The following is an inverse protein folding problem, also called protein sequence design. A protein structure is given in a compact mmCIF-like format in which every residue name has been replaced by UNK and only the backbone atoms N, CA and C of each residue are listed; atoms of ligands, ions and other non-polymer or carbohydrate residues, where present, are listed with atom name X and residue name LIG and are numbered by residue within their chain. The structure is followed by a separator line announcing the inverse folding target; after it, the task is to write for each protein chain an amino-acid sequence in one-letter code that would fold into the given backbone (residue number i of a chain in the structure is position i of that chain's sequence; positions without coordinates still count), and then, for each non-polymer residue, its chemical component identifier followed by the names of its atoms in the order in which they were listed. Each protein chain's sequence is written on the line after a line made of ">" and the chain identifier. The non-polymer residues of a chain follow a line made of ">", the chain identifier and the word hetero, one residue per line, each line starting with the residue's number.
data_IF_947378071959
#
_entry.id   IF_947378071959
#
_cell.length_a   1.000
_cell.length_b   1.000
_cell.length_c   1.000
_cell.angle_alpha   90.00
_cell.angle_beta   90.00
_cell.angle_gamma   90.00
#
_symmetry.space_group_name_H-M   'P 1'
#
loop_
_entity.id
_entity.type
_entity.pdbx_description
1 polymer ?
#
# COMPACT_ATOMS: atom_id res chain seq x y z
N UNK A 1 -13.80 -26.26 -3.36
CA UNK A 1 -14.37 -25.85 -4.85
C UNK A 1 -13.10 -25.27 -5.35
N UNK A 2 -12.56 -26.12 -6.30
CA UNK A 2 -11.33 -25.33 -6.85
C UNK A 2 -11.82 -24.51 -7.95
N UNK A 3 -10.90 -23.29 -7.89
CA UNK A 3 -11.37 -22.14 -8.92
C UNK A 3 -10.66 -22.74 -10.48
N UNK A 4 -11.90 -22.64 -11.22
CA UNK A 4 -11.73 -23.15 -12.49
C UNK A 4 -10.25 -22.00 -13.24
N UNK A 5 -9.41 -22.36 -13.73
CA UNK A 5 -8.19 -21.82 -14.46
C UNK A 5 -9.16 -21.37 -15.54
N UNK A 6 -9.16 -19.70 -15.96
CA UNK A 6 -9.51 -19.20 -16.78
C UNK A 6 -8.48 -19.36 -18.08
N UNK A 7 -8.77 -19.67 -19.13
CA UNK A 7 -8.03 -20.04 -20.32
C UNK A 7 -8.04 -18.37 -20.58
N UNK A 8 -7.15 -17.31 -21.12
CA UNK A 8 -6.91 -16.43 -21.80
C UNK A 8 -6.79 -16.94 -23.24
N UNK A 9 -7.63 -16.31 -24.00
CA UNK A 9 -7.71 -16.53 -25.43
C UNK A 9 -6.24 -15.66 -26.11
N UNK A 10 -5.59 -16.07 -26.59
CA UNK A 10 -4.72 -15.43 -27.43
C UNK A 10 -5.54 -14.89 -28.89
N UNK A 11 -5.35 -13.31 -28.88
CA UNK A 11 -5.83 -12.57 -30.00
C UNK A 11 -4.73 -13.61 -31.21
N UNK A 12 -5.91 -13.92 -32.34
CA UNK A 12 -4.89 -14.70 -32.94
C UNK A 12 -4.30 -13.44 -34.21
N UNK A 13 -2.88 -12.99 -33.50
CA UNK A 13 -2.10 -12.34 -34.15
C UNK A 13 -0.85 -13.11 -34.64
N UNK A 14 -0.92 -13.41 -35.85
CA UNK A 14 -0.47 -14.13 -36.86
C UNK A 14 1.02 -13.95 -36.66
N UNK A 15 1.65 -12.76 -35.92
CA UNK A 15 2.85 -12.10 -35.89
C UNK A 15 3.19 -12.55 -34.50
N UNK A 16 4.76 -13.08 -33.80
CA UNK A 16 4.71 -13.28 -32.75
C UNK A 16 5.14 -11.76 -31.82
N UNK A 17 5.12 -11.01 -32.39
CA UNK A 17 5.29 -9.47 -32.19
C UNK A 17 3.62 -8.81 -31.36
N UNK A 18 2.62 -9.15 -32.08
CA UNK A 18 1.25 -9.23 -31.75
C UNK A 18 1.15 -10.03 -30.13
N UNK A 19 1.77 -11.28 -29.97
CA UNK A 19 1.45 -12.10 -28.87
C UNK A 19 2.62 -11.06 -27.65
N UNK A 20 3.48 -10.56 -27.85
CA UNK A 20 4.61 -9.25 -26.92
C UNK A 20 3.91 -8.66 -26.52
N UNK A 21 2.96 -7.68 -27.54
CA UNK A 21 2.48 -6.53 -27.35
C UNK A 21 1.43 -6.83 -26.35
N UNK A 22 0.73 -7.67 -26.30
CA UNK A 22 -0.14 -8.23 -25.62
C UNK A 22 -0.09 -8.49 -23.93
N UNK A 23 1.10 -9.47 -24.32
CA UNK A 23 1.85 -9.88 -22.41
C UNK A 23 2.26 -8.71 -21.89
N UNK A 24 2.91 -7.91 -22.58
CA UNK A 24 3.22 -6.77 -21.94
C UNK A 24 2.08 -5.69 -21.44
N UNK A 25 0.60 -5.32 -22.01
CA UNK A 25 -0.06 -4.26 -22.35
C UNK A 25 -0.54 -5.52 -21.03
N UNK A 26 -1.11 -6.64 -20.56
CA UNK A 26 -1.71 -7.38 -19.29
C UNK A 26 -0.48 -6.85 -18.43
N UNK A 27 1.06 -6.83 -18.29
CA UNK A 27 1.57 -7.18 -17.40
C UNK A 27 1.49 -5.81 -16.60
N UNK A 28 1.27 -4.87 -17.52
CA UNK A 28 1.14 -3.19 -16.70
C UNK A 28 0.04 -2.74 -16.51
N UNK A 29 -0.82 -3.48 -17.23
CA UNK A 29 -2.62 -3.54 -16.47
C UNK A 29 -2.71 -3.88 -15.12
N UNK A 30 -1.98 -5.33 -15.04
CA UNK A 30 -2.13 -5.52 -13.99
C UNK A 30 -1.20 -5.02 -12.48
N UNK A 31 0.26 -4.27 -12.85
CA UNK A 31 0.90 -3.64 -12.27
C UNK A 31 -0.45 -2.46 -11.74
N UNK A 32 -0.53 -1.75 -12.83
CA UNK A 32 -1.53 -0.53 -12.64
C UNK A 32 -2.60 -0.51 -11.78
N UNK A 33 -3.69 -1.70 -11.86
CA UNK A 33 -4.49 -2.18 -11.20
C UNK A 33 -4.22 -2.21 -9.76
N UNK A 34 -3.74 -3.18 -9.37
CA UNK A 34 -2.90 -3.25 -7.81
C UNK A 34 -2.09 -2.13 -7.27
N UNK A 35 -1.62 -1.16 -7.57
CA UNK A 35 -1.18 -0.04 -7.30
C UNK A 35 -2.51 0.95 -7.18
N UNK A 36 -3.60 0.99 -8.41
CA UNK A 36 -4.59 2.01 -7.74
C UNK A 36 -5.58 1.59 -6.78
N UNK A 37 -5.48 0.52 -6.66
CA UNK A 37 -6.40 0.05 -4.92
C UNK A 37 -5.66 0.07 -3.65
N UNK A 38 -3.83 0.44 -3.69
CA UNK A 38 -3.42 0.78 -2.69
C UNK A 38 -3.46 2.22 -2.82
N UNK A 39 -3.37 3.00 -3.63
CA UNK A 39 -3.65 4.53 -4.10
C UNK A 39 -5.17 5.06 -3.39
N UNK A 40 -6.17 3.83 -3.56
CA UNK A 40 -7.69 4.45 -3.18
C UNK A 40 -7.64 4.48 -1.98
N UNK A 41 -6.87 3.61 -0.88
CA UNK A 41 -6.72 3.13 0.34
C UNK A 41 -6.39 4.09 1.15
N UNK A 42 -4.90 4.58 0.36
CA UNK A 42 -4.11 5.64 0.72
C UNK A 42 -4.93 7.18 0.97
N UNK A 43 -5.43 7.47 -0.26
CA UNK A 43 -6.49 8.57 -0.32
C UNK A 43 -7.54 8.51 0.10
N UNK A 44 -8.23 7.72 0.76
CA UNK A 44 -8.97 7.70 1.48
C UNK A 44 -9.07 7.92 2.74
N UNK A 45 -7.75 7.83 3.52
CA UNK A 45 -7.60 9.07 5.13
C UNK A 45 -7.20 10.12 4.94
N UNK A 46 -7.00 10.65 3.98
CA UNK A 46 -7.11 11.69 3.70
C UNK A 46 -8.76 12.53 3.26
N UNK A 47 -9.09 11.62 2.35
CA UNK A 47 -10.96 12.24 2.15
C UNK A 47 -11.50 12.11 3.17
N UNK A 48 -11.61 10.74 4.13
CA UNK A 48 -12.25 10.84 5.29
C UNK A 48 -11.71 11.54 6.39
N UNK A 49 -11.00 12.11 6.39
CA UNK A 49 -10.55 13.07 7.20
C UNK A 49 -9.73 12.00 8.71
N UNK A 50 -8.84 10.86 8.43
CA UNK A 50 -9.05 9.89 9.19
C UNK A 50 -8.05 10.86 10.27
N UNK A 51 -8.04 10.75 11.67
CA UNK A 51 -7.08 11.15 12.63
C UNK A 51 -7.35 12.78 12.61
N UNK A 52 -7.98 13.46 12.05
CA UNK A 52 -8.88 14.62 12.33
C UNK A 52 -9.25 15.10 13.89
N UNK A 53 -8.37 15.34 14.60
CA UNK A 53 -8.81 15.35 16.19
C UNK A 53 -10.30 16.14 16.67
N UNK A 54 -10.99 17.10 15.50
CA UNK A 54 -12.58 17.67 16.05
C UNK A 54 -13.42 16.90 15.23
N UNK A 55 -12.98 15.84 14.50
CA UNK A 55 -14.12 14.70 14.30
C UNK A 55 -14.16 13.57 14.86
N UNK A 56 -13.30 13.43 15.83
CA UNK A 56 -13.16 11.91 17.08
C UNK A 56 -14.49 12.85 17.97
N UNK A 57 -15.58 12.43 18.46
CA UNK A 57 -16.33 12.83 19.07
C UNK A 57 -17.17 12.26 19.30
N UNK A 58 -17.42 10.90 19.17
CA UNK A 58 -18.19 10.03 19.29
C UNK A 58 -17.74 8.57 18.75
N UNK A 59 -18.23 7.77 19.81
CA UNK A 59 -18.10 6.26 19.34
C UNK A 59 -18.08 5.98 17.80
N UNK A 60 -18.92 6.27 17.20
CA UNK A 60 -19.66 5.81 15.37
C UNK A 60 -18.05 6.75 14.92
N UNK A 61 -17.60 7.67 15.09
CA UNK A 61 -16.07 8.20 14.61
C UNK A 61 -15.00 7.44 14.85
N UNK A 62 -14.66 7.00 16.14
CA UNK A 62 -14.07 6.06 16.43
C UNK A 62 -13.53 4.88 15.17
N UNK A 63 -14.72 4.02 15.37
CA UNK A 63 -15.29 3.10 14.41
C UNK A 63 -15.05 3.20 12.83
N UNK A 64 -15.21 4.28 12.82
CA UNK A 64 -15.31 4.99 11.18
C UNK A 64 -13.97 5.12 10.51
N UNK A 65 -13.18 5.70 12.17
CA UNK A 65 -11.56 6.16 12.07
C UNK A 65 -10.59 4.51 11.53
N UNK A 66 -11.62 3.22 12.66
CA UNK A 66 -10.64 2.45 12.36
C UNK A 66 -10.47 1.75 11.01
N UNK A 67 -11.88 1.56 10.66
CA UNK A 67 -12.26 0.61 9.74
C UNK A 67 -11.47 1.49 8.41
N UNK A 68 -11.11 2.37 8.11
CA UNK A 68 -10.35 3.15 7.19
C UNK A 68 -9.26 3.05 7.08
N UNK A 69 -8.14 3.28 8.52
CA UNK A 69 -6.99 2.24 9.07
C UNK A 69 -7.08 0.80 8.42
N UNK A 70 -7.77 0.15 8.75
CA UNK A 70 -7.62 -1.20 8.28
C UNK A 70 -7.67 -1.31 7.19
N UNK A 71 -8.49 -0.76 6.30
CA UNK A 71 -8.45 -0.75 4.92
C UNK A 71 -6.99 -0.36 4.48
N UNK A 72 -6.69 0.63 4.82
CA UNK A 72 -5.20 0.72 4.09
C UNK A 72 -3.73 -0.05 4.63
N UNK A 73 -3.93 -0.30 5.86
CA UNK A 73 -3.59 -1.46 6.69
C UNK A 73 -3.48 -2.33 5.64
N UNK A 74 -4.38 -3.53 5.35
CA UNK A 74 -4.86 -4.37 4.50
C UNK A 74 -4.72 -4.28 2.65
N UNK A 75 -4.12 -3.04 2.04
CA UNK A 75 -4.41 -2.90 0.89
C UNK A 75 -2.62 -2.27 0.78
N UNK A 76 -2.07 -1.94 1.95
CA UNK A 76 -1.00 -2.08 1.67
C UNK A 76 0.09 -3.50 1.96
N UNK A 77 -0.33 -3.65 2.88
CA UNK A 77 -0.04 -5.75 2.80
C UNK A 77 -0.14 -6.44 1.55
N UNK A 78 -1.28 -6.12 1.01
CA UNK A 78 -1.95 -7.05 -0.41
C UNK A 78 -0.86 -6.60 -0.98
N UNK A 79 -0.57 -5.16 -1.33
CA UNK A 79 -0.05 -4.46 -2.26
C UNK A 79 1.98 -5.34 -2.00
N UNK A 80 2.18 -4.89 -0.61
CA UNK A 80 3.52 -5.68 -0.56
C UNK A 80 4.20 -7.14 -1.22
N UNK A 81 2.90 -7.97 -0.52
CA UNK A 81 2.59 -9.11 -1.17
C UNK A 81 2.79 -9.65 -2.84
N UNK A 82 2.00 -8.85 -3.57
CA UNK A 82 2.06 -8.47 -4.70
C UNK A 82 3.61 -7.74 -5.25
N UNK A 83 3.94 -7.08 -4.91
CA UNK A 83 5.25 -7.12 -5.53
C UNK A 83 6.45 -7.63 -5.24
N UNK A 84 6.35 -8.39 -4.16
CA UNK A 84 7.56 -9.77 -3.61
C UNK A 84 7.04 -10.39 -4.39
N UNK A 85 5.81 -11.14 -5.01
CA UNK A 85 5.49 -12.32 -5.57
C UNK A 85 5.15 -11.88 -6.87
N UNK A 86 5.86 -10.35 -8.00
CA UNK A 86 5.41 -10.13 -9.05
C UNK A 86 5.72 -10.89 -10.62
N UNK A 87 7.00 -11.65 -10.46
CA UNK A 87 7.75 -12.15 -10.65
C UNK A 87 6.79 -13.85 -11.04
N UNK A 88 6.08 -13.85 -9.77
CA UNK A 88 5.40 -15.79 -10.33
C UNK A 88 4.26 -15.47 -10.51
N UNK A 89 3.11 -14.31 -10.52
CA UNK A 89 2.00 -13.47 -10.49
C UNK A 89 2.19 -13.38 -12.17
N UNK A 90 3.54 -12.72 -12.53
CA UNK A 90 3.41 -12.49 -14.07
C UNK A 90 3.51 -13.59 -14.69
N UNK A 91 4.40 -14.68 -14.31
CA UNK A 91 4.36 -16.06 -14.65
C UNK A 91 3.63 -16.68 -14.96
N UNK A 92 2.41 -17.04 -14.19
CA UNK A 92 1.43 -17.46 -13.95
C UNK A 92 0.04 -17.34 -14.76
N UNK A 93 0.06 -15.62 -14.81
CA UNK A 93 -0.45 -15.18 -16.18
C UNK A 93 -0.26 -15.39 -17.16
N UNK A 94 0.95 -15.37 -17.49
CA UNK A 94 1.55 -15.16 -19.08
C UNK A 94 1.12 -17.38 -19.31
N UNK A 95 1.44 -17.99 -18.20
CA UNK A 95 1.26 -19.13 -18.99
C UNK A 95 -0.09 -19.21 -19.29
N UNK A 96 -1.41 -18.20 -18.54
CA UNK A 96 -2.57 -18.76 -18.88
C UNK A 96 -2.75 -18.52 -20.46
N UNK A 97 -1.88 -17.91 -21.51
CA UNK A 97 -2.24 -17.82 -22.62
C UNK A 97 -1.99 -19.03 -23.70
N UNK A 98 -0.98 -20.08 -22.92
CA UNK A 98 -0.86 -21.51 -23.31
C UNK A 98 0.80 -21.56 -23.94
N UNK A 99 1.19 -20.66 -22.98
CA UNK A 99 2.92 -20.49 -23.42
C UNK A 99 3.51 -21.48 -22.26
N UNK A 100 4.36 -22.35 -22.64
CA UNK A 100 5.25 -22.83 -21.41
C UNK A 100 6.27 -22.03 -20.40
N UNK A 101 6.81 -22.50 -19.55
CA UNK A 101 7.33 -21.67 -18.31
C UNK A 101 8.86 -20.91 -18.77
N UNK A 102 9.31 -21.96 -20.05
CA UNK A 102 10.77 -21.87 -20.94
C UNK A 102 10.10 -20.69 -22.00
N UNK A 103 9.29 -20.25 -22.51
CA UNK A 103 8.96 -19.61 -23.38
C UNK A 103 8.64 -17.78 -22.30
N UNK A 104 7.56 -17.85 -21.27
CA UNK A 104 7.67 -17.04 -20.90
C UNK A 104 8.75 -16.00 -20.17
N UNK A 105 9.69 -16.86 -19.52
CA UNK A 105 10.85 -16.51 -18.37
C UNK A 105 11.38 -15.14 -19.28
N UNK A 106 11.77 -15.14 -20.26
CA UNK A 106 12.59 -14.03 -20.90
C UNK A 106 11.64 -12.89 -21.17
N UNK A 107 10.68 -13.42 -21.35
CA UNK A 107 9.88 -11.64 -20.71
C UNK A 107 9.25 -11.13 -20.38
N UNK A 108 8.97 -12.34 -18.88
CA UNK A 108 9.14 -11.76 -17.90
C UNK A 108 10.03 -10.47 -16.99
N UNK A 109 11.53 -11.91 -17.38
CA UNK A 109 12.68 -10.93 -16.80
C UNK A 109 13.09 -9.79 -17.46
N UNK A 110 12.41 -9.52 -18.76
CA UNK A 110 12.51 -8.15 -19.57
C UNK A 110 11.89 -7.29 -18.70
N UNK A 111 10.34 -7.72 -19.03
CA UNK A 111 9.32 -6.61 -17.86
C UNK A 111 9.98 -5.93 -16.49
N UNK A 112 10.65 -7.06 -15.89
CA UNK A 112 10.92 -6.62 -14.69
C UNK A 112 11.96 -5.68 -14.05
N UNK A 113 12.84 -5.49 -15.21
CA UNK A 113 14.01 -5.29 -15.46
C UNK A 113 14.14 -3.03 -14.56
N UNK A 114 13.15 -2.65 -14.53
CA UNK A 114 13.05 -1.57 -13.94
C UNK A 114 12.04 -1.84 -12.62
N UNK A 115 11.42 -3.01 -12.10
CA UNK A 115 10.98 -3.20 -10.65
C UNK A 115 12.15 -3.83 -10.39
N UNK A 116 12.78 -4.67 -10.75
CA UNK A 116 14.19 -5.03 -9.71
C UNK A 116 15.44 -4.10 -9.60
N UNK A 117 15.42 -2.81 -10.13
CA UNK A 117 16.06 -1.75 -10.10
C UNK A 117 15.58 -0.70 -8.56
N UNK A 118 14.13 -0.65 -8.36
CA UNK A 118 13.40 0.15 -7.57
C UNK A 118 12.67 -1.10 -6.17
N UNK A 119 13.05 -2.72 -6.69
CA UNK A 119 12.38 -3.43 -5.93
C UNK A 119 12.66 -2.95 -4.17
N UNK A 120 14.12 -2.98 -3.51
CA UNK A 120 14.16 -2.88 -2.00
C UNK A 120 13.90 -1.80 -1.70
N UNK A 121 13.52 -0.61 -2.68
CA UNK A 121 13.15 1.06 -2.11
C UNK A 121 11.59 0.51 -1.97
N UNK A 122 11.09 0.26 -3.30
CA UNK A 122 9.63 -0.02 -3.00
C UNK A 122 9.11 -0.94 -1.74
N UNK A 123 9.98 -2.45 -1.68
CA UNK A 123 9.37 -2.79 -0.39
C UNK A 123 9.66 -2.21 1.16
N UNK A 124 10.77 -1.43 1.26
CA UNK A 124 10.95 -0.49 2.05
C UNK A 124 9.92 0.75 2.70
N UNK A 125 9.38 0.90 1.47
CA UNK A 125 8.23 1.81 1.47
C UNK A 125 7.15 1.84 1.93
N UNK A 126 6.35 0.03 1.18
CA UNK A 126 5.41 -0.43 1.59
C UNK A 126 5.57 -0.65 3.16
N UNK A 127 6.48 -1.26 3.15
CA UNK A 127 7.10 -1.66 5.07
C UNK A 127 7.04 -0.39 5.95
N UNK A 128 7.50 0.93 5.42
CA UNK A 128 7.22 1.90 6.40
C UNK A 128 5.71 2.37 6.19
N UNK A 129 4.78 2.51 5.45
CA UNK A 129 3.49 2.43 5.29
C UNK A 129 2.53 1.88 6.12
N UNK A 130 3.38 0.56 6.32
CA UNK A 130 2.30 -0.82 7.10
C UNK A 130 2.81 -0.09 8.81
N UNK A 131 3.89 -0.10 8.79
CA UNK A 131 4.37 0.78 10.17
C UNK A 131 3.44 2.28 10.59
N UNK A 132 3.48 2.95 9.48
CA UNK A 132 2.85 4.36 9.94
C UNK A 132 1.07 3.79 9.79
N UNK A 133 0.27 3.14 9.40
CA UNK A 133 -0.79 2.64 9.69
C UNK A 133 -1.11 2.00 10.78
N UNK A 134 0.01 1.20 11.58
CA UNK A 134 -0.21 0.79 12.67
C UNK A 134 0.04 1.48 13.99
N UNK A 135 0.94 2.45 13.80
CA UNK A 135 1.21 3.58 14.45
C UNK A 135 -0.20 4.40 15.08
N UNK A 136 -0.73 5.04 13.48
CA UNK A 136 -2.13 5.56 13.49
C UNK A 136 -3.10 4.92 13.97
N UNK A 137 -3.04 3.81 14.38
CA UNK A 137 -4.61 2.67 14.55
C UNK A 137 -4.40 2.29 16.31
N UNK A 138 -3.01 2.80 16.82
CA UNK A 138 -2.30 2.18 18.14
C UNK A 138 -2.84 3.82 18.54
N UNK A 139 -2.44 5.22 18.14
CA UNK A 139 -3.00 6.50 18.67
C UNK A 139 -4.76 6.50 18.42
N UNK A 140 -5.63 6.31 17.53
CA UNK A 140 -6.76 6.22 17.24
C UNK A 140 -7.00 5.38 18.99
N UNK A 141 -6.38 4.35 19.05
CA UNK A 141 -6.75 2.93 20.06
C UNK A 141 -6.63 3.88 21.74
N UNK A 142 -5.52 4.45 21.56
CA UNK A 142 -5.11 5.27 22.94
C UNK A 142 -6.00 6.71 23.15
N UNK A 143 -6.38 7.43 21.72
CA UNK A 143 -7.39 8.44 22.77
C UNK A 143 -8.55 7.76 22.62
N UNK A 144 -9.11 6.57 21.92
CA UNK A 144 -10.24 6.01 22.64
C UNK A 144 -10.39 5.73 23.81
N UNK A 145 -9.04 4.89 24.31
CA UNK A 145 -9.19 4.44 25.54
C UNK A 145 -9.10 5.97 26.61
N UNK A 146 -8.95 6.63 26.24
CA UNK A 146 -8.30 7.89 26.83
C UNK A 146 -9.57 8.98 26.80
N UNK A 147 -10.47 9.25 26.27
CA UNK A 147 -11.16 9.73 26.02
C UNK A 147 -11.90 11.07 26.94
N UNK A 148 -11.40 10.47 27.97
CA UNK A 148 -11.61 11.27 29.49
C UNK A 148 -11.15 11.77 30.38
N UNK A 149 -10.00 12.01 29.70
CA UNK A 149 -8.81 12.16 29.87
C UNK A 149 -8.19 13.36 29.25
N UNK A 150 -8.73 13.34 28.03
CA UNK A 150 -8.10 14.59 27.03
C UNK A 150 -9.12 15.58 26.51
N UNK A 151 -9.25 16.72 25.93
CA UNK A 151 -9.89 17.76 25.26
C UNK A 151 -8.96 18.51 23.98
N UNK A 152 -9.91 19.04 23.57
CA UNK A 152 -9.42 19.59 22.62
C UNK A 152 -9.29 21.05 22.53
N UNK A 153 -8.23 21.90 22.43
CA UNK A 153 -7.79 23.16 22.99
C UNK A 153 -6.83 23.38 21.71
N UNK A 154 -7.43 24.44 20.95
CA UNK A 154 -6.80 25.14 19.67
C UNK A 154 -6.20 24.21 18.60
N UNK A 155 -7.00 23.42 18.62
CA UNK A 155 -6.82 22.06 17.69
C UNK A 155 -6.04 21.30 18.43
N UNK A 156 -5.36 20.90 19.48
CA UNK A 156 -4.83 20.42 19.92
C UNK A 156 -4.88 19.69 21.06
N UNK A 157 -4.78 18.33 20.80
CA UNK A 157 -4.75 17.18 22.43
C UNK A 157 -4.17 17.99 24.10
N UNK A 158 -5.28 18.39 24.71
CA UNK A 158 -4.73 18.97 26.11
C UNK A 158 -5.01 17.64 27.23
N UNK A 159 -3.92 16.87 27.25
CA UNK A 159 -3.95 15.82 27.94
C UNK A 159 -4.05 16.34 29.63
N UNK A 160 -5.20 15.45 30.68
CA UNK A 160 -5.26 16.00 31.79
C UNK A 160 -3.98 15.73 32.81
N UNK A 161 -3.32 14.57 32.44
CA UNK A 161 -2.25 14.31 32.94
C UNK A 161 -0.78 14.19 32.67
N UNK A 162 0.45 14.49 33.15
CA UNK A 162 1.35 14.60 32.59
C UNK A 162 1.71 12.91 31.97
N UNK A 163 1.62 12.36 32.58
CA UNK A 163 2.01 10.58 31.99
C UNK A 163 1.61 10.13 30.85
N UNK A 164 -0.04 10.45 30.95
CA UNK A 164 -0.50 10.32 29.73
C UNK A 164 -0.03 11.25 28.38
N UNK A 165 0.24 12.89 29.06
CA UNK A 165 0.61 13.38 27.78
C UNK A 165 2.07 12.82 27.25
N UNK A 166 3.28 12.46 28.45
CA UNK A 166 4.43 11.54 27.56
C UNK A 166 3.93 10.30 26.59
N UNK A 167 3.05 9.81 26.86
CA UNK A 167 2.27 8.38 26.21
C UNK A 167 2.37 8.66 24.96
N UNK A 168 1.31 9.97 24.84
CA UNK A 168 0.86 10.51 23.84
C UNK A 168 2.13 11.42 22.93
N UNK A 169 2.67 12.14 23.02
CA UNK A 169 3.86 12.63 22.63
C UNK A 169 4.58 11.74 21.92
N UNK A 170 5.06 10.54 22.79
CA UNK A 170 6.03 9.34 22.13
C UNK A 170 5.22 8.39 20.80
N UNK A 171 3.99 8.51 20.95
CA UNK A 171 3.16 8.29 19.62
C UNK A 171 3.65 8.73 18.94
N UNK A 172 3.10 9.94 18.98
CA UNK A 172 3.23 10.98 18.09
C UNK A 172 5.08 11.32 17.26
N UNK A 173 5.72 11.48 18.10
CA UNK A 173 7.09 11.62 18.06
C UNK A 173 7.44 10.02 16.76
N UNK A 174 6.66 8.64 17.22
CA UNK A 174 7.31 7.78 16.13
C UNK A 174 6.34 7.62 15.12
N UNK A 175 5.06 8.63 14.54
CA UNK A 175 4.31 8.82 13.78
C UNK A 175 5.26 9.55 12.82
N UNK A 176 5.85 10.71 13.37
CA UNK A 176 6.32 11.88 12.59
C UNK A 176 8.16 11.13 12.20
N UNK A 177 8.81 10.44 13.00
CA UNK A 177 9.77 9.43 12.47
C UNK A 177 9.62 8.78 11.31
N UNK A 178 8.29 8.02 11.50
CA UNK A 178 7.78 7.14 10.16
C UNK A 178 7.32 7.81 8.57
N UNK A 179 7.19 9.04 8.87
CA UNK A 179 6.50 10.32 7.91
C UNK A 179 8.00 10.57 7.18
N UNK A 180 8.69 11.00 8.01
CA UNK A 180 10.30 11.27 7.83
C UNK A 180 10.82 10.52 6.76
N UNK A 181 10.51 9.10 7.12
CA UNK A 181 11.45 7.42 6.31
C UNK A 181 9.94 7.63 4.74
N UNK A 182 8.99 7.76 4.88
CA UNK A 182 8.15 7.76 3.71
C UNK A 182 8.91 8.45 2.79
N UNK A 183 9.09 9.52 3.30
CA UNK A 183 9.49 11.12 2.44
C UNK A 183 10.94 10.72 2.04
N UNK A 184 11.96 10.23 2.44
CA UNK A 184 12.83 10.27 2.13
C UNK A 184 12.97 8.46 1.12
N UNK A 185 12.10 7.29 1.29
CA UNK A 185 12.18 6.66 0.22
C UNK A 185 11.23 6.90 -0.92
N UNK A 186 10.50 7.97 -0.91
CA UNK A 186 9.79 8.00 -2.14
C UNK A 186 10.60 9.08 -3.17
N UNK A 187 11.62 9.91 -2.32
CA UNK A 187 12.81 10.36 -3.43
C UNK A 187 13.40 10.09 -3.47
N UNK A 188 13.86 8.72 -2.91
CA UNK A 188 14.97 7.63 -3.55
C UNK A 188 14.08 7.45 -4.35
N UNK A 189 12.82 6.50 -4.48
CA UNK A 189 12.06 6.33 -6.14
C UNK A 189 12.19 6.81 -7.06
N UNK A 190 11.85 8.14 -6.83
CA UNK A 190 12.04 9.47 -8.11
C UNK A 190 13.22 9.91 -8.57
N UNK A 191 14.31 9.31 -7.58
CA UNK A 191 15.46 9.10 -8.55
C UNK A 191 16.12 8.35 -9.19
N UNK A 192 15.26 6.92 -9.23
CA UNK A 192 15.24 5.94 -9.88
C UNK A 192 14.34 5.87 -10.98
N UNK A 193 13.24 6.66 -11.13
CA UNK A 193 12.62 7.07 -12.26
C UNK A 193 12.90 8.05 -13.60
N UNK A 194 14.27 8.81 -13.03
CA UNK A 194 14.68 9.87 -13.61
C UNK A 194 16.05 9.40 -14.79
N UNK A 195 16.83 8.33 -14.32
CA UNK A 195 17.93 7.71 -14.62
C UNK A 195 17.63 6.12 -15.71
#
# INVERSE_FOLDING_TARGET
>A
MEPQKVQKTAVQSHSPFGLYEVLVEDFYTMTREEGKKWQYAFDLLDYEKVLVLGELTSEEDYTRHSKYLEQYLSASKEYLAFLENLETKATENFIAYGLSAKQVAPVVKNLLTTYEKQKATLISLLGTHIDYGTKMQSLLQFLHTKQQHWKLVNNQIDMEDKKLAKQYNAIIDEIVAIEDQIEHYSKELDFHLKK
#
